data_IF_168916620448
#
_entry.id   IF_168916620448
#
_cell.length_a   1.000
_cell.length_b   1.000
_cell.length_c   1.000
_cell.angle_alpha   90.00
_cell.angle_beta   90.00
_cell.angle_gamma   90.00
#
_symmetry.space_group_name_H-M   'P 1'
#
loop_
_entity.id
_entity.type
_entity.pdbx_description
1 polymer ?
#
# COMPACT_ATOMS: atom_id res chain seq x y z
N UNK A 1 8.26 17.63 12.17
CA UNK A 1 8.68 17.00 10.99
C UNK A 1 8.34 16.79 9.57
N UNK A 2 6.44 17.59 9.66
CA UNK A 2 6.07 18.06 8.20
C UNK A 2 5.61 19.12 8.02
N UNK A 3 6.29 19.78 8.76
CA UNK A 3 5.64 21.53 8.00
C UNK A 3 6.48 21.98 6.96
N UNK A 4 5.07 22.04 6.20
CA UNK A 4 4.88 22.23 4.49
C UNK A 4 5.03 21.78 3.80
N UNK A 5 4.47 20.10 4.45
CA UNK A 5 4.31 19.00 3.51
C UNK A 5 3.10 19.09 3.32
N UNK A 6 2.42 19.01 1.95
CA UNK A 6 1.41 18.91 1.51
C UNK A 6 0.69 17.33 1.37
N UNK A 7 2.13 16.22 0.70
CA UNK A 7 1.47 15.03 0.58
C UNK A 7 2.57 14.47 1.77
N UNK A 8 2.01 13.05 2.12
CA UNK A 8 2.82 12.06 3.07
C UNK A 8 2.47 10.57 2.28
N UNK A 9 3.44 9.59 2.61
CA UNK A 9 3.22 8.27 3.10
C UNK A 9 3.61 7.66 4.14
N UNK A 10 2.72 7.36 4.88
CA UNK A 10 2.43 7.07 6.07
C UNK A 10 2.22 5.48 6.82
N UNK A 11 2.84 5.25 7.44
CA UNK A 11 2.04 4.06 8.03
C UNK A 11 0.53 4.18 8.96
N UNK A 12 -0.35 3.62 8.75
CA UNK A 12 -1.55 3.90 9.70
C UNK A 12 -1.24 4.63 11.09
N UNK A 13 -0.14 4.14 12.25
CA UNK A 13 0.03 4.30 13.75
C UNK A 13 0.69 6.06 13.81
N UNK A 14 1.43 6.39 12.37
CA UNK A 14 2.13 7.81 12.06
C UNK A 14 0.89 8.52 11.71
N UNK A 15 0.20 8.28 11.22
CA UNK A 15 -1.14 9.37 11.21
C UNK A 15 -1.83 9.62 12.14
N UNK A 16 -2.30 8.40 12.90
CA UNK A 16 -3.29 8.14 14.23
C UNK A 16 -1.93 9.30 15.01
N UNK A 17 -0.44 9.11 15.36
CA UNK A 17 0.09 9.98 16.67
C UNK A 17 -0.25 11.93 16.24
N UNK A 18 -0.12 11.60 14.62
CA UNK A 18 -0.42 13.21 14.05
C UNK A 18 -1.85 13.67 14.72
N UNK A 19 -2.73 12.87 14.55
CA UNK A 19 -3.95 13.64 14.64
C UNK A 19 -4.15 13.35 16.05
N UNK A 20 -4.34 12.54 17.29
CA UNK A 20 -4.29 12.24 18.19
C UNK A 20 -3.73 13.64 19.38
N UNK A 21 -2.62 14.12 18.78
CA UNK A 21 -1.20 15.26 19.01
C UNK A 21 -1.82 16.46 18.32
N UNK A 22 -2.84 16.64 17.84
CA UNK A 22 -3.43 17.66 17.26
C UNK A 22 -1.81 18.40 16.29
N UNK A 23 -1.17 17.75 16.03
CA UNK A 23 0.02 18.58 15.35
C UNK A 23 -0.55 19.50 13.84
N UNK A 24 0.30 20.60 14.46
CA UNK A 24 0.04 21.69 13.10
C UNK A 24 0.42 21.08 11.71
N UNK A 25 -0.08 20.26 11.06
CA UNK A 25 0.41 20.02 9.43
C UNK A 25 -0.29 20.83 8.71
N UNK A 26 0.23 20.77 7.09
CA UNK A 26 -0.52 21.17 6.18
C UNK A 26 -0.37 20.06 5.09
N UNK A 27 -0.84 18.75 5.43
CA UNK A 27 -0.99 17.75 4.95
C UNK A 27 -2.68 18.12 3.97
N UNK A 28 -2.39 17.25 2.60
CA UNK A 28 -3.65 17.80 1.81
C UNK A 28 -4.48 16.27 1.67
N UNK A 29 -3.33 15.33 1.73
CA UNK A 29 -3.44 14.02 1.34
C UNK A 29 -2.11 13.00 1.66
N UNK A 30 -2.46 11.78 2.08
CA UNK A 30 -1.40 10.66 3.00
C UNK A 30 -2.12 9.57 2.20
N UNK A 31 -0.89 8.93 1.79
CA UNK A 31 -1.05 7.29 1.32
C UNK A 31 -0.86 6.71 2.32
N UNK A 32 -1.58 5.57 2.64
CA UNK A 32 -1.15 4.66 4.01
C UNK A 32 -1.23 3.04 3.44
N UNK A 33 -0.30 2.76 3.87
CA UNK A 33 0.40 1.81 3.53
C UNK A 33 1.30 0.43 4.77
N UNK A 34 1.25 -0.62 4.48
CA UNK A 34 2.61 -1.48 5.59
C UNK A 34 1.71 -2.13 6.69
N UNK A 35 0.25 -1.58 6.60
CA UNK A 35 -0.28 -2.20 8.01
C UNK A 35 -1.40 -1.87 7.69
N UNK A 36 -2.42 -2.91 8.70
CA UNK A 36 -4.38 -2.72 8.35
C UNK A 36 -4.15 -1.41 8.77
N UNK A 37 -5.25 -0.45 7.69
CA UNK A 37 -6.08 0.81 7.81
C UNK A 37 -7.18 0.61 8.60
N UNK A 38 -7.39 1.34 9.80
CA UNK A 38 -9.04 1.33 10.25
C UNK A 38 -9.23 2.86 9.43
N UNK A 39 -10.66 2.29 9.26
CA UNK A 39 -11.70 2.84 8.66
C UNK A 39 -11.85 4.38 8.76
N UNK A 40 -11.92 4.03 10.85
CA UNK A 40 -12.39 5.11 11.74
C UNK A 40 -11.12 6.10 11.79
N UNK A 41 -9.82 5.78 11.46
CA UNK A 41 -8.95 6.64 11.37
C UNK A 41 -8.87 7.30 10.51
N UNK A 42 -9.07 6.91 8.46
CA UNK A 42 -9.46 7.33 7.76
C UNK A 42 -10.34 8.55 7.83
N UNK A 43 -11.72 8.28 8.45
CA UNK A 43 -12.68 9.14 8.43
C UNK A 43 -12.21 10.38 9.48
N UNK A 44 -11.43 9.72 10.81
CA UNK A 44 -10.58 11.17 11.27
C UNK A 44 -9.77 12.20 10.17
N UNK A 45 -9.12 11.62 9.42
CA UNK A 45 -8.26 12.61 8.79
C UNK A 45 -9.01 13.75 8.03
N UNK A 46 -10.48 12.94 7.58
CA UNK A 46 -11.52 13.80 6.48
C UNK A 46 -11.77 14.72 7.38
N UNK A 47 -12.22 14.45 8.63
CA UNK A 47 -12.61 15.42 9.62
C UNK A 47 -11.88 16.56 9.10
N UNK A 48 -10.49 16.50 9.83
CA UNK A 48 -9.23 17.36 9.01
C UNK A 48 -8.50 17.92 8.03
N UNK A 49 -9.89 17.54 6.80
CA UNK A 49 -9.29 17.89 5.78
C UNK A 49 -8.28 16.61 5.26
N UNK A 50 -8.04 16.33 5.68
CA UNK A 50 -6.99 15.04 4.75
C UNK A 50 -7.17 14.20 4.35
N UNK A 51 -7.55 14.11 3.39
CA UNK A 51 -7.34 12.79 2.09
C UNK A 51 -6.58 11.78 2.59
N UNK A 52 -7.23 10.62 2.55
CA UNK A 52 -6.36 8.96 2.42
C UNK A 52 -6.39 8.13 1.74
N UNK A 53 -5.48 8.01 1.30
CA UNK A 53 -5.47 6.67 -0.21
C UNK A 53 -4.82 5.44 1.14
N UNK A 54 -5.74 4.11 0.56
CA UNK A 54 -5.47 3.20 1.23
C UNK A 54 -4.72 1.88 0.18
N UNK A 55 -3.33 1.82 0.36
CA UNK A 55 -2.52 1.06 -0.20
C UNK A 55 -2.04 -0.54 0.06
N UNK A 56 -1.96 -0.91 -0.78
CA UNK A 56 -1.05 -2.58 -0.51
C UNK A 56 0.13 -2.47 -1.47
N UNK A 57 1.04 -2.89 -0.67
CA UNK A 57 2.20 -3.15 -1.61
C UNK A 57 3.39 -3.88 -0.67
N UNK A 58 4.76 -4.13 -1.53
CA UNK A 58 5.58 -4.81 -1.06
C UNK A 58 6.80 -4.15 -1.67
N UNK A 59 8.20 -4.78 -1.19
CA UNK A 59 9.50 -4.49 -1.70
C UNK A 59 9.74 -5.00 -3.23
N UNK A 60 9.34 -6.03 -3.60
CA UNK A 60 9.30 -7.14 -4.74
C UNK A 60 8.31 -6.16 -5.61
N UNK A 61 7.48 -5.29 -5.41
CA UNK A 61 7.20 -4.05 -6.45
C UNK A 61 6.94 -2.82 -6.46
N UNK A 62 8.44 -2.77 -5.78
CA UNK A 62 8.67 -1.47 -5.84
C UNK A 62 7.43 -0.21 -5.11
N UNK A 63 6.80 -0.52 -3.86
CA UNK A 63 6.18 0.07 -3.41
C UNK A 63 4.78 -0.54 -3.71
N UNK A 64 3.30 0.21 -4.05
CA UNK A 64 2.59 0.29 -3.63
C UNK A 64 1.91 -0.07 -5.35
N UNK A 65 1.25 -1.41 -4.88
CA UNK A 65 0.30 -1.96 -6.13
C UNK A 65 -1.14 -2.12 -6.18
N UNK A 66 -1.96 -2.03 -5.28
CA UNK A 66 -3.39 -1.45 -5.16
C UNK A 66 -3.30 -0.53 -4.38
N UNK A 67 -4.10 0.57 -4.97
CA UNK A 67 -4.56 2.06 -4.08
C UNK A 67 -6.07 2.57 -4.23
N UNK A 68 -6.24 3.21 -3.99
CA UNK A 68 -7.90 3.82 -3.80
C UNK A 68 -8.10 5.04 -3.01
N UNK A 69 -8.65 5.72 -2.84
CA UNK A 69 -8.87 7.03 -1.82
C UNK A 69 -9.91 6.28 -0.86
N UNK A 70 -9.60 6.65 0.38
CA UNK A 70 -10.89 5.93 1.27
C UNK A 70 -12.01 6.13 1.12
N UNK A 71 -13.06 5.34 1.33
CA UNK A 71 -14.53 5.63 1.05
C UNK A 71 -15.68 4.92 2.03
N UNK A 72 -14.97 4.89 3.18
CA UNK A 72 -15.61 4.03 4.22
C UNK A 72 -15.49 2.14 3.88
N UNK A 73 -15.03 1.64 3.17
CA UNK A 73 -14.90 0.11 3.20
C UNK A 73 -13.09 -0.24 3.74
N UNK A 74 -12.80 -1.53 3.91
CA UNK A 74 -11.92 -1.93 4.87
C UNK A 74 -11.29 -2.51 3.92
N UNK A 75 -10.81 -2.35 2.55
CA UNK A 75 -10.40 -2.66 1.18
C UNK A 75 -8.85 -1.56 1.04
N UNK A 76 -7.63 -2.36 -0.11
CA UNK A 76 -7.09 -1.55 -0.81
C UNK A 76 -7.37 -1.13 -2.04
N UNK A 77 -8.37 -1.51 -2.59
CA UNK A 77 -8.91 -0.93 -4.04
C UNK A 77 -8.52 -2.00 -4.89
N UNK A 78 -8.23 -1.10 -6.11
CA UNK A 78 -7.64 -2.28 -7.42
C UNK A 78 -6.34 -1.58 -7.80
N UNK A 79 -5.78 -2.99 -8.81
CA UNK A 79 -4.63 -2.22 -9.03
C UNK A 79 -4.20 -1.58 -10.03
N UNK A 80 -3.15 -0.70 -9.17
CA UNK A 80 -2.84 0.65 -10.58
C UNK A 80 -2.11 0.07 -11.85
N UNK A 81 -2.32 1.02 -12.83
CA UNK A 81 -1.79 0.72 -14.05
C UNK A 81 -0.34 -0.07 -14.24
N UNK A 82 -0.59 -0.76 -15.42
CA UNK A 82 0.43 -1.71 -15.32
C UNK A 82 0.84 -2.98 -14.92
N UNK A 83 -0.18 -2.72 -13.52
CA UNK A 83 -0.07 -4.23 -12.48
C UNK A 83 -1.06 -5.14 -12.61
N UNK A 84 -0.85 -6.16 -12.52
CA UNK A 84 -1.73 -7.26 -12.75
C UNK A 84 -1.96 -8.21 -11.45
N UNK A 85 -3.26 -8.66 -11.01
CA UNK A 85 -3.24 -9.35 -9.90
C UNK A 85 -4.34 -10.60 -10.31
N UNK A 86 -4.19 -11.40 -9.69
CA UNK A 86 -4.76 -12.56 -9.41
C UNK A 86 -4.91 -13.72 -7.96
N UNK A 87 -5.98 -14.46 -8.05
CA UNK A 87 -6.13 -15.16 -6.06
C UNK A 87 -5.52 -16.70 -6.70
N UNK A 88 -4.79 -16.92 -6.31
CA UNK A 88 -4.47 -18.62 -6.13
C UNK A 88 -4.82 -19.13 -5.27
N UNK A 89 -5.59 -19.84 -5.01
CA UNK A 89 -6.03 -20.59 -3.80
C UNK A 89 -5.94 -19.70 -2.32
N UNK A 90 -6.74 -18.85 -2.33
CA UNK A 90 -6.76 -17.10 -1.57
C UNK A 90 -5.38 -16.98 -1.44
N UNK A 91 -4.79 -16.64 -2.28
CA UNK A 91 -2.45 -15.99 -2.12
C UNK A 91 -3.15 -15.29 -3.31
N UNK A 92 -2.77 -13.80 -3.02
CA UNK A 92 -2.28 -12.66 -3.93
C UNK A 92 -1.14 -13.55 -4.87
N UNK A 93 -1.51 -12.87 -6.04
CA UNK A 93 -0.12 -13.23 -7.25
C UNK A 93 -0.25 -11.56 -7.79
N UNK A 94 0.99 -11.09 -8.32
CA UNK A 94 1.26 -10.44 -8.82
C UNK A 94 2.17 -10.63 -10.02
N UNK A 95 2.12 -9.27 -11.05
CA UNK A 95 2.78 -9.55 -12.23
C UNK A 95 3.16 -7.95 -12.42
N UNK A 96 4.01 -7.61 -12.73
CA UNK A 96 3.93 -6.26 -13.27
C UNK A 96 5.93 -5.73 -13.66
N UNK A 97 5.85 -4.84 -14.87
CA UNK A 97 6.78 -4.48 -15.52
C UNK A 97 7.98 -3.48 -14.32
N UNK A 98 7.72 -2.95 -12.90
CA UNK A 98 8.45 -2.57 -11.52
C UNK A 98 8.51 -3.21 -10.86
N UNK A 99 8.85 -5.33 -11.24
CA UNK A 99 8.97 -5.74 -10.24
C UNK A 99 10.64 -6.01 -9.93
N UNK A 100 10.91 -5.96 -8.84
CA UNK A 100 12.62 -6.19 -8.54
C UNK A 100 12.87 -7.40 -9.37
N UNK A 101 14.10 -7.39 -9.60
CA UNK A 101 15.05 -8.67 -10.25
C UNK A 101 15.01 -9.68 -9.90
N UNK A 102 15.15 -9.59 -8.73
CA UNK A 102 15.16 -10.84 -7.46
C UNK A 102 15.72 -11.22 -6.10
N UNK A 103 15.78 -12.08 -5.52
CA UNK A 103 16.72 -11.26 -4.46
C UNK A 103 17.93 -12.29 -4.85
N UNK A 104 18.85 -11.60 -4.17
CA UNK A 104 19.94 -11.81 -3.69
C UNK A 104 20.48 -12.49 -2.97
N UNK A 105 21.35 -13.91 -3.09
CA UNK A 105 21.43 -14.88 -2.31
C UNK A 105 22.82 -15.32 -2.98
N UNK A 106 23.68 -15.54 -2.21
CA UNK A 106 25.10 -16.32 -2.70
C UNK A 106 25.76 -15.87 -3.40
N UNK A 107 25.65 -14.28 -3.78
CA UNK A 107 26.64 -14.13 -4.87
C UNK A 107 25.69 -14.10 -6.14
N UNK A 108 24.63 -14.24 -6.23
CA UNK A 108 23.48 -14.92 -7.34
C UNK A 108 21.89 -14.17 -7.28
N UNK A 109 21.65 -13.84 -8.12
CA UNK A 109 20.58 -13.42 -8.27
C UNK A 109 19.16 -14.35 -8.70
N UNK A 110 18.30 -14.57 -7.53
CA UNK A 110 17.27 -15.43 -7.88
C UNK A 110 15.82 -15.34 -8.17
N UNK A 111 15.35 -15.74 -8.97
CA UNK A 111 14.06 -14.97 -9.92
C UNK A 111 13.35 -14.76 -8.64
N UNK A 112 12.22 -14.08 -8.69
CA UNK A 112 10.92 -13.94 -7.86
C UNK A 112 10.02 -14.86 -7.89
N UNK A 113 9.57 -14.61 -9.65
CA UNK A 113 8.29 -14.82 -10.79
C UNK A 113 8.76 -16.89 -11.10
N UNK A 114 7.74 -17.32 -11.19
CA UNK A 114 7.71 -18.71 -11.78
C UNK A 114 7.65 -18.32 -13.28
N UNK A 115 7.65 -19.13 -14.18
CA UNK A 115 7.51 -19.79 -15.26
C UNK A 115 7.11 -19.03 -16.35
N UNK A 116 5.39 -18.35 -15.39
CA UNK A 116 4.69 -17.33 -16.20
C UNK A 116 4.67 -16.06 -16.06
N UNK A 117 5.93 -15.68 -14.77
CA UNK A 117 6.30 -14.51 -14.86
C UNK A 117 5.03 -13.96 -13.46
N UNK A 118 4.68 -14.91 -12.69
CA UNK A 118 4.10 -14.81 -11.51
C UNK A 118 5.08 -14.34 -10.11
N UNK A 119 4.60 -13.87 -9.54
CA UNK A 119 5.19 -13.98 -7.92
C UNK A 119 4.07 -13.84 -6.76
N UNK A 120 4.59 -15.15 -6.17
CA UNK A 120 3.38 -15.61 -5.40
C UNK A 120 3.32 -14.67 -3.73
N UNK A 121 2.94 -14.27 -3.17
CA UNK A 121 3.43 -12.61 -2.34
C UNK A 121 3.32 -13.79 -0.80
N UNK A 122 2.43 -15.01 -0.74
CA UNK A 122 2.22 -15.27 0.62
C UNK A 122 1.43 -14.57 1.38
N UNK A 123 0.74 -13.52 0.84
CA UNK A 123 -0.55 -12.77 1.57
C UNK A 123 -1.68 -13.45 0.69
N UNK A 124 -2.71 -13.85 2.08
CA UNK A 124 -4.02 -14.00 1.77
C UNK A 124 -4.98 -12.59 1.17
N UNK A 125 -5.45 -13.56 0.14
CA UNK A 125 -6.69 -11.68 -0.60
C UNK A 125 -7.94 -12.23 -1.35
N UNK A 126 -8.74 -11.63 -1.13
CA UNK A 126 -9.74 -11.97 -2.29
C UNK A 126 -10.35 -10.53 -3.25
N UNK A 127 -10.74 -11.13 -4.01
CA UNK A 127 -11.11 -10.40 -5.37
C UNK A 127 -12.52 -10.60 -5.57
N UNK A 128 -13.75 -9.43 -5.87
CA UNK A 128 -14.75 -9.38 -5.92
C UNK A 128 -15.04 -10.02 -7.75
#
# INVERSE_FOLDING_TARGET
MLAGCTHASLVPTQLWRLLVNRSSVSLKAVLLGGAAIPVELTEQAREQGIRCFCGYGLTEFASTVCAKEADGLADVGSPLPGREVKIVNNEVWLRAASMAEGYWRNGQLVSLVNDEGWYATRDRGEMP
#
